data_IF_577571638457
#
_entry.id   IF_577571638457
#
_cell.length_a   1.000
_cell.length_b   1.000
_cell.length_c   1.000
_cell.angle_alpha   90.00
_cell.angle_beta   90.00
_cell.angle_gamma   90.00
#
_symmetry.space_group_name_H-M   'P 1'
#
loop_
_entity.id
_entity.type
_entity.pdbx_description
1 polymer ?
#
# COMPACT_ATOMS: atom_id res chain seq x y z
N UNK A 1 17.87 -8.38 -19.84
CA UNK A 1 16.96 -8.59 -18.26
C UNK A 1 16.30 -7.37 -18.69
N UNK A 2 14.69 -7.97 -17.98
CA UNK A 2 13.22 -7.19 -18.10
C UNK A 2 12.41 -7.99 -17.74
N UNK A 3 12.35 -9.36 -18.20
CA UNK A 3 11.26 -10.36 -18.40
C UNK A 3 9.90 -10.28 -17.30
N UNK A 4 10.69 -10.52 -16.01
CA UNK A 4 9.26 -10.55 -14.62
C UNK A 4 9.80 -9.36 -13.97
N UNK A 5 9.03 -8.49 -13.99
CA UNK A 5 8.99 -7.48 -13.51
C UNK A 5 7.53 -7.06 -13.45
N UNK A 6 7.00 -6.32 -12.56
CA UNK A 6 5.78 -5.79 -12.31
C UNK A 6 5.53 -4.25 -11.43
N UNK A 7 5.09 -3.31 -12.24
CA UNK A 7 4.69 -1.95 -11.37
C UNK A 7 3.73 -2.50 -10.15
N UNK A 8 3.93 -1.97 -8.98
CA UNK A 8 2.89 -2.27 -8.01
C UNK A 8 1.85 -1.15 -7.38
N UNK A 9 2.33 -0.13 -6.61
CA UNK A 9 1.82 0.92 -6.48
C UNK A 9 3.00 2.23 -6.87
N UNK A 10 1.58 4.00 -6.98
CA UNK A 10 2.52 4.70 -7.03
C UNK A 10 2.04 5.66 -5.58
N UNK A 11 2.83 6.53 -4.94
CA UNK A 11 2.76 7.16 -4.44
C UNK A 11 3.53 8.74 -3.85
N UNK A 12 2.85 9.29 -3.09
CA UNK A 12 3.65 10.72 -2.90
C UNK A 12 4.95 10.43 -2.59
N UNK A 13 5.82 11.29 -2.26
CA UNK A 13 6.95 11.36 -1.74
C UNK A 13 7.56 12.13 -1.14
N UNK A 14 8.22 13.46 -0.67
CA UNK A 14 8.96 14.42 -0.55
C UNK A 14 10.35 14.29 -0.63
N UNK A 15 10.76 15.03 -1.02
CA UNK A 15 12.51 15.31 -1.21
C UNK A 15 13.14 15.21 0.04
N UNK A 16 14.19 14.04 -0.04
CA UNK A 16 14.65 14.06 1.09
C UNK A 16 14.21 13.50 2.51
N UNK A 17 12.71 13.04 2.58
CA UNK A 17 11.59 13.19 3.32
C UNK A 17 11.03 14.22 3.78
N UNK A 18 11.64 15.49 3.60
CA UNK A 18 11.30 16.80 4.36
C UNK A 18 10.18 17.51 3.76
N UNK A 19 9.12 17.59 4.62
CA UNK A 19 7.63 18.12 3.71
C UNK A 19 7.78 19.37 3.57
N UNK A 20 8.47 19.95 3.31
CA UNK A 20 8.51 21.83 2.69
C UNK A 20 9.39 21.60 1.98
N UNK A 21 9.51 20.47 1.24
CA UNK A 21 10.39 20.29 -0.57
C UNK A 21 9.19 19.95 -1.45
N UNK A 22 9.42 19.91 -2.72
CA UNK A 22 8.52 19.22 -3.80
C UNK A 22 8.17 18.02 -3.66
N UNK A 23 6.60 17.73 -3.72
CA UNK A 23 5.90 16.06 -3.91
C UNK A 23 6.41 15.97 -4.53
N UNK A 24 7.29 14.64 -5.01
CA UNK A 24 7.60 13.65 -5.80
C UNK A 24 7.01 12.41 -6.09
N UNK A 25 6.48 11.97 -7.41
CA UNK A 25 5.72 10.90 -7.40
C UNK A 25 6.80 9.31 -7.16
N UNK A 26 6.47 8.88 -6.45
CA UNK A 26 6.97 7.33 -6.35
C UNK A 26 6.34 6.51 -6.89
N UNK A 27 7.05 5.54 -7.84
CA UNK A 27 6.28 4.40 -8.61
C UNK A 27 7.10 3.01 -8.00
N UNK A 28 6.68 2.24 -7.14
CA UNK A 28 7.31 1.23 -6.90
C UNK A 28 6.85 -0.27 -7.64
N UNK A 29 8.15 -0.62 -7.71
CA UNK A 29 8.12 -2.34 -8.90
C UNK A 29 8.72 -3.04 -7.97
N UNK A 30 8.33 -4.40 -8.48
CA UNK A 30 9.10 -5.65 -8.08
C UNK A 30 9.59 -6.41 -9.18
N UNK A 31 11.12 -7.35 -8.92
CA UNK A 31 11.58 -7.77 -9.96
C UNK A 31 11.31 -9.08 -9.26
N UNK A 32 11.06 -10.26 -10.44
CA UNK A 32 11.84 -11.32 -9.91
C UNK A 32 12.74 -12.05 -11.00
N UNK A 33 13.54 -13.44 -10.37
CA UNK A 33 14.40 -13.94 -11.29
C UNK A 33 13.58 -14.97 -12.06
N UNK A 34 12.47 -15.44 -11.56
CA UNK A 34 11.37 -15.86 -12.65
C UNK A 34 10.28 -15.45 -12.87
N UNK A 35 9.60 -15.57 -13.70
CA UNK A 35 8.04 -15.41 -13.39
C UNK A 35 7.18 -16.08 -12.50
N UNK A 36 7.56 -17.04 -12.02
CA UNK A 36 6.93 -18.36 -11.24
C UNK A 36 6.82 -17.36 -9.54
N UNK A 37 8.16 -16.95 -9.30
CA UNK A 37 8.61 -16.15 -8.12
C UNK A 37 8.06 -14.52 -8.05
N UNK A 38 7.70 -14.22 -9.36
CA UNK A 38 6.81 -12.92 -9.08
C UNK A 38 5.62 -13.26 -8.90
N UNK A 39 5.11 -14.03 -9.67
CA UNK A 39 3.16 -14.48 -9.27
C UNK A 39 3.14 -14.93 -8.13
N UNK A 40 3.99 -15.77 -7.29
CA UNK A 40 3.76 -15.77 -5.62
C UNK A 40 4.12 -15.04 -5.03
N UNK A 41 4.75 -13.98 -5.04
CA UNK A 41 5.25 -12.46 -4.55
C UNK A 41 3.83 -11.78 -4.33
N UNK A 42 3.12 -11.76 -5.92
CA UNK A 42 1.72 -11.02 -5.93
C UNK A 42 0.83 -11.47 -5.62
N UNK A 43 0.58 -13.12 -5.26
CA UNK A 43 -0.49 -13.67 -4.73
C UNK A 43 -0.19 -13.67 -3.32
N UNK A 44 1.03 -13.52 -2.93
CA UNK A 44 1.19 -13.45 -0.81
C UNK A 44 1.15 -11.46 -1.11
N UNK A 45 1.05 -11.10 -1.63
CA UNK A 45 0.43 -9.26 -1.48
C UNK A 45 -1.19 -9.61 -1.74
N UNK A 46 -1.21 -9.72 -2.36
CA UNK A 46 -3.30 -9.71 -2.39
C UNK A 46 -3.90 -10.41 -1.01
N UNK A 47 -3.12 -11.87 -0.71
CA UNK A 47 -3.74 -12.07 0.32
C UNK A 47 -3.10 -11.70 1.70
N UNK A 48 -2.22 -10.99 2.10
CA UNK A 48 -2.26 -9.88 3.00
C UNK A 48 -3.06 -8.57 2.50
N UNK A 49 -3.84 -8.14 1.34
CA UNK A 49 -4.56 -6.84 1.44
C UNK A 49 -6.01 -7.76 1.43
N UNK A 50 -6.27 -8.84 1.72
CA UNK A 50 -7.20 -9.44 2.48
C UNK A 50 -7.59 -9.63 3.39
N UNK A 51 -6.34 -8.83 4.32
CA UNK A 51 -6.34 -9.34 6.05
C UNK A 51 -6.00 -8.16 6.62
N UNK A 52 -6.28 -6.90 5.38
CA UNK A 52 -5.71 -5.29 6.73
C UNK A 52 -6.78 -5.03 6.88
N UNK A 53 -6.09 -4.48 8.45
CA UNK A 53 -7.84 -4.40 8.98
C UNK A 53 -8.61 -3.31 9.19
N UNK A 54 -7.84 -2.10 8.37
CA UNK A 54 -8.53 -0.74 8.05
C UNK A 54 -9.90 -1.14 6.65
N UNK A 55 -9.22 -2.28 6.04
CA UNK A 55 -10.50 -2.69 4.85
C UNK A 55 -11.31 -3.55 5.57
N UNK A 56 -11.20 -4.85 6.59
CA UNK A 56 -12.09 -5.35 6.92
C UNK A 56 -12.91 -4.10 8.57
N UNK A 57 -12.39 -3.67 8.86
CA UNK A 57 -12.82 -3.00 9.94
C UNK A 57 -14.08 -1.78 9.31
N UNK A 58 -13.57 -1.45 7.78
CA UNK A 58 -14.77 -0.73 7.33
C UNK A 58 -16.19 -1.75 6.40
N UNK A 59 -15.29 -2.94 6.06
CA UNK A 59 -16.26 -4.08 5.66
C UNK A 59 -17.28 -4.58 6.72
N UNK A 60 -17.12 -4.56 7.81
CA UNK A 60 -17.57 -5.11 8.93
C UNK A 60 -18.04 -4.17 9.98
N UNK A 61 -18.36 -3.14 9.87
CA UNK A 61 -18.43 -1.61 10.46
C UNK A 61 -18.26 -1.69 12.12
N UNK A 62 -16.95 -2.11 12.11
CA UNK A 62 -16.53 -2.37 13.30
C UNK A 62 -15.46 -0.68 13.84
N UNK A 63 -15.16 0.12 13.27
CA UNK A 63 -15.06 1.04 13.89
C UNK A 63 -14.68 2.53 12.20
N UNK A 64 -14.79 3.47 12.89
CA UNK A 64 -13.88 4.38 11.53
C UNK A 64 -13.42 5.50 12.27
N UNK A 65 -13.20 6.54 10.91
CA UNK A 65 -12.28 7.39 11.48
C UNK A 65 -12.73 8.90 11.10
N UNK A 66 -12.62 9.87 11.64
CA UNK A 66 -13.03 10.86 11.17
C UNK A 66 -12.09 12.53 10.93
N UNK A 67 -12.53 13.62 10.38
CA UNK A 67 -11.88 14.08 9.70
C UNK A 67 -11.56 15.19 11.31
N UNK A 68 -12.55 15.60 12.07
CA UNK A 68 -12.38 16.60 12.98
C UNK A 68 -11.57 15.98 14.12
N UNK A 69 -11.22 14.18 13.86
CA UNK A 69 -9.97 13.83 14.75
C UNK A 69 -9.48 13.12 14.34
N UNK A 70 -8.55 13.66 13.93
CA UNK A 70 -7.42 12.73 12.79
C UNK A 70 -6.76 11.33 13.51
N UNK A 71 -6.53 10.77 13.77
CA UNK A 71 -6.04 9.54 14.23
C UNK A 71 -6.19 8.93 15.46
N UNK A 72 -7.89 9.33 15.96
CA UNK A 72 -8.46 8.52 17.34
C UNK A 72 -9.69 7.67 16.25
N UNK A 73 -9.83 6.57 17.04
CA UNK A 73 -10.53 5.99 16.59
C UNK A 73 -12.11 5.92 16.93
N UNK A 74 -13.04 5.86 16.46
CA UNK A 74 -14.32 6.07 16.60
C UNK A 74 -14.68 4.17 16.30
N UNK A 75 -14.97 3.63 17.70
CA UNK A 75 -15.60 2.48 17.77
C UNK A 75 -17.14 2.90 18.15
N UNK A 76 -17.93 1.65 17.23
CA UNK A 76 -19.38 1.52 17.53
C UNK A 76 -19.55 0.62 18.91
#
# INVERSE_FOLDING_TARGET
MGKYFKLTKVSGAYWRGDSNNEMLQRIYGRFGATQKDLDEYLKRIEEAEKRDHRKLGREMDLFHFREESPGSVFWK
#
